data_IF_520664534317
#
_entry.id   IF_520664534317
#
_cell.length_a   1.000
_cell.length_b   1.000
_cell.length_c   1.000
_cell.angle_alpha   90.00
_cell.angle_beta   90.00
_cell.angle_gamma   90.00
#
_symmetry.space_group_name_H-M   'P 1'
#
loop_
_entity.id
_entity.type
_entity.pdbx_description
1 polymer ?
#
# COMPACT_ATOMS: atom_id res chain seq x y z
N UNK A 1 -12.65 23.67 -3.74
CA UNK A 1 -11.49 22.57 -3.26
C UNK A 1 -11.86 22.13 -4.47
N UNK A 2 -10.38 21.43 -5.29
CA UNK A 2 -10.52 20.55 -5.98
C UNK A 2 -10.03 19.35 -5.10
N UNK A 3 -10.52 18.32 -5.13
CA UNK A 3 -10.66 16.87 -4.81
C UNK A 3 -9.33 16.08 -4.78
N UNK A 4 -8.62 15.24 -3.86
CA UNK A 4 -7.38 14.34 -4.59
C UNK A 4 -7.88 13.45 -4.97
N UNK A 5 -7.60 12.46 -6.27
CA UNK A 5 -7.89 11.40 -6.90
C UNK A 5 -6.69 10.64 -6.36
N UNK A 6 -7.13 9.07 -5.95
CA UNK A 6 -6.17 8.79 -5.93
C UNK A 6 -4.97 7.56 -7.42
N UNK A 7 -4.07 7.63 -7.11
CA UNK A 7 -3.79 7.52 -8.52
C UNK A 7 -2.99 6.26 -8.62
N UNK A 8 -2.66 5.31 -7.42
CA UNK A 8 -2.22 4.22 -7.26
C UNK A 8 -1.69 4.13 -5.61
N UNK A 9 -1.66 2.69 -5.12
CA UNK A 9 -1.05 2.48 -4.02
C UNK A 9 0.28 1.46 -4.10
N UNK A 10 0.71 1.56 -2.94
CA UNK A 10 1.89 0.56 -2.96
C UNK A 10 1.90 0.03 -1.00
N UNK A 11 3.13 -0.97 -0.83
CA UNK A 11 3.66 -0.78 0.39
C UNK A 11 5.30 -0.21 0.72
N UNK A 12 5.17 0.63 1.69
CA UNK A 12 6.62 1.12 1.76
C UNK A 12 7.95 -0.41 2.09
N UNK A 13 8.68 -0.34 1.57
CA UNK A 13 9.80 -1.93 1.22
C UNK A 13 10.19 -2.16 2.88
N UNK A 14 10.30 -1.30 3.82
CA UNK A 14 10.43 -1.23 5.32
C UNK A 14 9.54 -1.29 5.60
N UNK A 15 9.57 -1.75 7.34
CA UNK A 15 8.99 -1.55 8.31
C UNK A 15 8.78 -0.52 9.16
N UNK A 16 7.91 0.30 9.69
CA UNK A 16 7.77 1.60 10.12
C UNK A 16 8.46 1.60 11.70
N UNK A 17 8.14 2.09 12.50
CA UNK A 17 8.38 2.11 13.79
C UNK A 17 7.81 1.09 14.41
N UNK A 18 8.16 0.07 15.42
CA UNK A 18 7.00 -0.86 16.46
C UNK A 18 6.99 -2.29 15.15
N UNK A 19 8.15 -1.94 14.00
CA UNK A 19 7.06 -3.16 12.66
C UNK A 19 6.20 -2.73 12.24
N UNK A 20 5.33 -1.92 11.94
CA UNK A 20 4.17 -1.53 11.59
C UNK A 20 4.77 -1.45 10.01
N UNK A 21 3.91 -2.13 9.14
CA UNK A 21 3.59 -2.04 7.46
C UNK A 21 2.97 -0.36 7.28
N UNK A 22 3.43 0.03 6.63
CA UNK A 22 3.27 1.20 6.01
C UNK A 22 2.78 1.51 4.44
N UNK A 23 2.04 2.06 4.31
CA UNK A 23 1.51 2.40 2.69
C UNK A 23 1.53 3.37 2.09
N UNK A 24 1.98 3.52 0.94
CA UNK A 24 2.34 4.47 0.04
C UNK A 24 1.28 4.84 -0.72
N UNK A 25 0.52 5.91 -0.73
CA UNK A 25 -0.56 6.48 -1.82
C UNK A 25 0.09 7.86 -2.95
N UNK A 26 0.20 7.45 -4.67
CA UNK A 26 0.14 8.32 -4.88
C UNK A 26 -1.11 9.04 -5.25
N UNK A 27 -1.33 10.37 -5.04
CA UNK A 27 -1.85 11.19 -4.58
C UNK A 27 -2.29 12.52 -5.69
N UNK A 28 -3.11 12.86 -6.82
CA UNK A 28 -3.36 13.58 -7.77
C UNK A 28 -3.85 14.95 -7.16
N UNK A 29 -4.04 16.30 -7.17
CA UNK A 29 -4.60 17.10 -7.31
C UNK A 29 -5.82 17.48 -8.43
N UNK A 30 -7.29 16.82 -8.46
CA UNK A 30 -8.18 16.77 -9.39
C UNK A 30 -7.94 15.42 -10.17
N UNK A 31 -8.94 14.95 -11.48
CA UNK A 31 -8.52 13.76 -11.72
C UNK A 31 -9.85 12.77 -11.37
N UNK A 32 -9.86 10.98 -12.16
CA UNK A 32 -10.31 10.72 -12.20
C UNK A 32 -9.36 9.18 -11.52
N UNK A 33 -10.17 8.22 -10.07
CA UNK A 33 -9.07 7.15 -10.16
C UNK A 33 -9.35 6.47 -11.28
N UNK A 34 -8.18 5.31 -11.40
CA UNK A 34 -8.14 4.36 -12.51
C UNK A 34 -9.09 3.13 -11.86
N UNK A 35 -9.59 2.66 -12.59
CA UNK A 35 -11.03 2.18 -12.45
C UNK A 35 -10.27 0.61 -11.78
N UNK A 36 -9.14 0.21 -11.82
CA UNK A 36 -8.55 -1.06 -11.31
C UNK A 36 -8.05 -1.07 -9.70
N UNK A 37 -8.10 0.15 -8.81
CA UNK A 37 -7.87 0.90 -7.56
C UNK A 37 -9.51 0.57 -6.58
N UNK A 38 -9.48 -0.62 -6.75
CA UNK A 38 -10.75 -1.18 -5.84
C UNK A 38 -10.86 -2.13 -4.92
N UNK A 39 -11.58 -2.70 -3.93
CA UNK A 39 -11.36 -3.69 -2.73
C UNK A 39 -10.17 -4.75 -3.02
N UNK A 40 -10.88 -5.41 -4.59
CA UNK A 40 -9.80 -6.95 -4.76
C UNK A 40 -7.92 -6.18 -4.79
N UNK A 41 -7.84 -5.28 -5.05
CA UNK A 41 -6.65 -4.85 -5.94
C UNK A 41 -5.94 -4.05 -3.94
N UNK A 42 -6.53 -3.89 -2.75
CA UNK A 42 -6.24 -3.62 -1.55
C UNK A 42 -6.25 -4.95 -0.98
N UNK A 43 -7.27 -5.65 -0.66
CA UNK A 43 -6.50 -6.99 -0.26
C UNK A 43 -5.30 -8.06 -0.78
N UNK A 44 -5.26 -7.78 -2.01
CA UNK A 44 -3.89 -8.15 -2.98
C UNK A 44 -2.39 -7.42 -2.21
N UNK A 45 -2.63 -5.99 -2.23
CA UNK A 45 -1.87 -5.46 -1.52
C UNK A 45 -1.50 -5.50 -0.36
N UNK A 46 -2.33 -5.81 0.81
CA UNK A 46 -1.98 -5.96 1.97
C UNK A 46 -0.93 -7.60 2.52
N UNK A 47 -1.58 -8.06 1.68
CA UNK A 47 -1.42 -9.70 1.55
C UNK A 47 -0.04 -9.48 1.31
N UNK A 48 -0.07 -9.08 0.07
CA UNK A 48 1.61 -9.33 -0.42
C UNK A 48 2.78 -8.66 0.49
N UNK A 49 1.96 -7.28 0.68
CA UNK A 49 2.98 -6.69 2.10
C UNK A 49 2.96 -7.87 3.38
N UNK A 50 2.08 -8.18 4.12
CA UNK A 50 2.24 -9.35 5.07
C UNK A 50 3.53 -10.45 4.46
N UNK A 51 3.39 -11.24 3.19
CA UNK A 51 4.19 -12.07 2.98
C UNK A 51 5.52 -11.66 2.70
N UNK A 52 6.06 -10.35 2.12
CA UNK A 52 7.24 -9.61 2.08
C UNK A 52 7.99 -9.43 3.27
N UNK A 53 7.25 -8.88 4.18
CA UNK A 53 7.82 -8.07 5.32
C UNK A 53 7.79 -8.95 6.28
N UNK A 54 6.77 -9.51 6.63
CA UNK A 54 6.62 -10.27 7.84
C UNK A 54 7.03 -11.62 8.44
N UNK A 55 6.57 -12.44 7.48
CA UNK A 55 7.39 -14.11 6.90
C UNK A 55 8.70 -13.95 6.99
N UNK A 56 9.17 -12.50 5.92
CA UNK A 56 10.58 -12.72 5.66
C UNK A 56 11.46 -12.35 6.78
N UNK A 57 10.55 -11.62 8.11
CA UNK A 57 11.38 -11.15 9.45
C UNK A 57 11.48 -12.07 9.92
N UNK A 58 10.32 -13.35 9.99
CA UNK A 58 10.10 -14.25 11.45
C UNK A 58 10.98 -15.39 10.39
N UNK A 59 11.67 -15.31 9.61
CA UNK A 59 12.49 -16.43 8.76
C UNK A 59 14.18 -16.31 9.20
N UNK A 60 13.88 -14.82 9.40
CA UNK A 60 15.81 -14.10 9.87
C UNK A 60 15.89 -13.70 11.66
N UNK A 61 14.86 -14.08 11.99
CA UNK A 61 14.89 -14.07 13.50
C UNK A 61 15.44 -15.66 14.34
#
# INVERSE_FOLDING_TARGET
MDKMALMGADFSPILGPSGNIEFLFHLRKGGVPPAGLDEAFFGDLVEKAHRELVEVRDKKA
#
